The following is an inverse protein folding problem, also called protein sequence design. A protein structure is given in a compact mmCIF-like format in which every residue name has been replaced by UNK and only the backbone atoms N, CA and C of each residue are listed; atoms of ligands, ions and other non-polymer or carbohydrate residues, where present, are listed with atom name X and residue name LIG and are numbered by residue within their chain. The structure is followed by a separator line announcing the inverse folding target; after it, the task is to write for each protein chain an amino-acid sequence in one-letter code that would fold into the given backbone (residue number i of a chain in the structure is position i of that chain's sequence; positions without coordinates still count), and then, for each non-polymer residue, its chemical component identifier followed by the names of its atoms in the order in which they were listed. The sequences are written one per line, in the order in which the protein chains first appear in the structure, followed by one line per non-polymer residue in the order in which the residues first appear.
data_IF_902515175707
#
_entry.id   IF_902515175707
#
_cell.length_a   1.000
_cell.length_b   1.000
_cell.length_c   1.000
_cell.angle_alpha   90.00
_cell.angle_beta   90.00
_cell.angle_gamma   90.00
#
_symmetry.space_group_name_H-M   'P 1'
#
loop_
_entity.id
_entity.type
_entity.pdbx_description
1 polymer ?
#
# COMPACT_ATOMS: atom_id res chain seq x y z
N UNK A 1 23.52 2.55 13.55
CA UNK A 1 23.06 1.09 12.68
C UNK A 1 21.60 1.69 12.05
N UNK A 2 22.02 1.95 10.39
CA UNK A 2 20.79 3.22 9.88
C UNK A 2 19.38 1.73 10.05
N UNK A 3 18.74 1.83 10.70
CA UNK A 3 17.44 0.97 10.87
C UNK A 3 16.74 1.47 9.54
N UNK A 4 17.07 0.58 8.31
CA UNK A 4 16.16 0.77 7.28
C UNK A 4 14.38 0.25 7.31
N UNK A 5 13.64 0.88 6.64
CA UNK A 5 12.16 0.52 6.56
C UNK A 5 12.02 -0.74 6.41
N UNK A 6 11.19 -1.57 6.85
CA UNK A 6 10.77 -2.92 6.19
C UNK A 6 10.14 -2.49 4.88
N UNK A 7 10.21 -3.01 3.75
CA UNK A 7 9.58 -3.28 2.44
C UNK A 7 8.15 -3.82 2.29
N UNK A 8 7.23 -3.17 2.50
CA UNK A 8 5.89 -3.75 2.21
C UNK A 8 5.13 -3.78 0.97
N UNK A 9 5.10 -5.45 0.68
CA UNK A 9 3.53 -5.21 -0.07
C UNK A 9 2.58 -5.57 0.09
N UNK A 10 1.29 -5.00 -0.33
CA UNK A 10 -0.12 -5.54 0.03
C UNK A 10 -0.76 -5.76 -0.40
N UNK A 11 -1.89 -7.15 -0.32
CA UNK A 11 -3.11 -7.78 -1.22
C UNK A 11 -4.35 -7.36 -1.06
N UNK A 12 -5.40 -6.68 -2.29
CA UNK A 12 -6.20 -6.48 -1.37
C UNK A 12 -6.45 -5.03 -0.84
N UNK A 13 -7.10 -4.12 -0.30
CA UNK A 13 -7.15 -2.78 0.38
C UNK A 13 -7.05 -1.56 -0.41
N UNK A 14 -7.33 -2.03 -2.26
CA UNK A 14 -7.32 -0.65 -2.92
C UNK A 14 -8.59 0.46 -2.48
N UNK A 15 -8.74 1.34 -3.68
CA UNK A 15 -9.97 2.04 -3.52
C UNK A 15 -11.26 1.85 -3.13
N UNK A 16 -11.04 2.88 -1.96
CA UNK A 16 -12.85 2.73 -1.44
C UNK A 16 -12.72 1.33 -0.37
N UNK A 17 -11.71 0.88 0.28
CA UNK A 17 -11.67 -0.35 1.21
C UNK A 17 -11.45 0.56 2.46
N UNK A 18 -12.22 0.34 3.42
CA UNK A 18 -11.87 0.73 4.57
C UNK A 18 -10.85 0.02 5.41
N UNK A 19 -10.64 -1.35 5.20
CA UNK A 19 -9.70 -2.21 5.80
C UNK A 19 -8.61 -1.74 5.55
N UNK A 20 -8.24 -1.55 4.08
CA UNK A 20 -6.56 -1.58 3.06
C UNK A 20 -6.54 -0.19 4.10
N UNK A 21 -7.33 0.69 4.00
CA UNK A 21 -6.79 2.28 4.50
C UNK A 21 -6.52 2.33 5.89
N UNK A 22 -7.04 1.42 6.90
CA UNK A 22 -6.77 1.03 8.19
C UNK A 22 -5.19 0.55 8.39
N UNK A 23 -4.84 -0.56 7.55
CA UNK A 23 -3.40 -1.21 7.62
C UNK A 23 -2.62 -0.33 7.42
N UNK A 24 -3.08 0.56 5.98
CA UNK A 24 -1.67 1.53 5.33
C UNK A 24 -1.71 2.43 6.82
N UNK A 25 -2.22 3.53 7.18
CA UNK A 25 -2.55 3.80 8.40
C UNK A 25 -1.67 3.45 9.82
N UNK A 26 -1.92 2.17 9.67
CA UNK A 26 -1.13 1.44 10.66
C UNK A 26 0.17 1.18 10.63
N UNK A 27 0.77 0.78 8.96
CA UNK A 27 2.11 1.05 8.56
C UNK A 27 3.00 2.11 8.62
N UNK A 28 2.27 3.09 8.62
CA UNK A 28 2.75 4.41 8.40
C UNK A 28 3.15 5.06 9.91
N UNK A 29 1.95 4.70 11.25
CA UNK A 29 2.19 5.26 12.52
C UNK A 29 3.65 5.06 13.19
N UNK A 30 4.49 4.42 13.27
CA UNK A 30 5.39 3.61 13.59
C UNK A 30 6.63 4.39 12.85
N UNK A 31 6.61 4.64 11.57
CA UNK A 31 7.83 4.86 10.53
C UNK A 31 8.38 3.54 10.19
N UNK A 32 7.65 2.68 10.30
CA UNK A 32 9.15 1.26 10.20
C UNK A 32 8.70 0.72 8.96
N UNK A 33 7.94 0.90 8.39
CA UNK A 33 7.72 0.35 6.89
C UNK A 33 7.43 1.56 6.12
N UNK A 34 8.01 0.89 4.39
CA UNK A 34 7.84 1.61 3.31
C UNK A 34 6.96 0.55 1.97
N UNK A 35 5.76 1.25 1.59
CA UNK A 35 5.00 0.89 0.74
C UNK A 35 5.31 0.93 -0.88
N UNK A 36 5.89 -0.22 -1.25
CA UNK A 36 6.60 -0.57 -2.61
C UNK A 36 5.78 -0.98 -3.44
N UNK A 37 4.69 -2.03 -3.07
CA UNK A 37 4.17 -2.74 -4.23
C UNK A 37 2.51 -3.01 -3.82
N UNK A 38 1.45 -3.48 -4.77
CA UNK A 38 0.25 -3.70 -4.42
C UNK A 38 -0.64 -4.45 -5.12
N UNK A 39 -1.17 -5.75 -5.26
CA UNK A 39 -1.87 -6.21 -5.92
C UNK A 39 -3.23 -5.81 -5.04
N UNK A 40 -3.97 -4.94 -5.84
CA UNK A 40 -5.19 -3.68 -4.67
C UNK A 40 -6.31 -3.86 -5.35
N UNK A 41 -6.76 -4.90 -6.98
CA UNK A 41 -7.85 -5.63 -6.84
C UNK A 41 -7.57 -6.74 -8.34
N UNK A 42 -8.86 -7.63 -8.48
CA UNK A 42 -8.65 -8.52 -9.36
C UNK A 42 -9.20 -7.55 -11.00
N UNK A 43 -9.80 -6.62 -11.12
CA UNK A 43 -9.57 -5.65 -11.78
C UNK A 43 -8.75 -4.84 -12.01
N UNK A 44 -7.84 -4.88 -13.44
CA UNK A 44 -6.59 -4.57 -13.47
C UNK A 44 -6.97 -2.49 -13.58
N UNK A 45 -8.02 -2.03 -14.38
CA UNK A 45 -7.90 -0.68 -14.66
C UNK A 45 -8.34 -0.25 -12.25
N UNK A 46 -9.02 -0.84 -11.96
CA UNK A 46 -8.84 -0.54 -10.57
C UNK A 46 -7.78 -0.76 -9.61
N UNK A 47 -7.12 -1.92 -9.82
CA UNK A 47 -5.55 -1.89 -9.62
C UNK A 47 -4.62 -0.59 -9.80
N UNK A 48 -4.72 -0.14 -11.20
CA UNK A 48 -3.45 0.85 -11.79
C UNK A 48 -4.41 2.22 -10.78
N UNK A 49 -5.46 2.68 -10.67
CA UNK A 49 -5.88 3.56 -10.07
C UNK A 49 -5.64 3.56 -8.77
N UNK A 50 -5.75 2.49 -8.22
CA UNK A 50 -5.49 2.64 -6.61
C UNK A 50 -3.96 2.69 -6.18
N UNK A 51 -3.09 1.94 -7.33
CA UNK A 51 -1.72 2.14 -7.16
C UNK A 51 -1.15 3.59 -7.35
N UNK A 52 -1.64 4.18 -8.43
CA UNK A 52 -1.29 6.01 -8.70
C UNK A 52 -1.59 6.98 -7.34
N UNK A 53 -3.22 6.36 -6.66
CA UNK A 53 -3.54 7.20 -5.56
C UNK A 53 -2.68 6.83 -4.18
N UNK A 54 -2.05 5.50 -4.57
CA UNK A 54 -1.25 5.10 -2.94
C UNK A 54 0.33 5.94 -3.13
N UNK A 55 0.76 6.10 -4.19
CA UNK A 55 1.71 6.37 -4.78
C UNK A 55 2.81 5.56 -4.89
N UNK A 56 2.54 4.27 -5.24
CA UNK A 56 2.83 3.30 -5.79
C UNK A 56 3.37 3.44 -6.89
N UNK A 57 4.75 3.36 -7.61
CA UNK A 57 5.41 3.02 -9.12
C UNK A 57 5.00 1.87 -9.77
N UNK A 58 4.38 2.49 -11.06
CA UNK A 58 4.21 1.56 -12.28
C UNK A 58 4.83 0.38 -12.52
#
# INVERSE_FOLDING_TARGET
MSSEKIRLGIVGGGIGAFVGSIHRIAARLDDRYELLAGALSSEPKRAADSAAELGIDP
#
